data_IF_071198829447
#
_entry.id   IF_071198829447
#
_cell.length_a   1.000
_cell.length_b   1.000
_cell.length_c   1.000
_cell.angle_alpha   90.00
_cell.angle_beta   90.00
_cell.angle_gamma   90.00
#
_symmetry.space_group_name_H-M   'P 1'
#
loop_
_entity.id
_entity.type
_entity.pdbx_description
1 polymer ?
#
# COMPACT_ATOMS: atom_id res chain seq x y z
N UNK A 1 20.25 -12.37 7.15
CA UNK A 1 18.83 -13.24 7.88
C UNK A 1 17.86 -12.80 6.49
N UNK A 2 17.03 -13.61 5.94
CA UNK A 2 15.82 -13.15 5.23
C UNK A 2 15.19 -12.26 5.65
N UNK A 3 14.57 -10.80 4.81
CA UNK A 3 13.54 -10.40 5.05
C UNK A 3 12.32 -10.36 4.98
N UNK A 4 11.29 -10.13 5.71
CA UNK A 4 10.20 -10.53 5.55
C UNK A 4 8.92 -9.20 4.95
N UNK A 5 9.00 -9.13 3.92
CA UNK A 5 7.81 -8.08 3.55
C UNK A 5 6.39 -8.89 3.75
N UNK A 6 5.47 -7.89 4.18
CA UNK A 6 4.08 -7.83 4.08
C UNK A 6 3.51 -7.04 3.47
N UNK A 7 2.37 -7.39 2.78
CA UNK A 7 1.80 -6.59 1.58
C UNK A 7 0.15 -6.57 1.74
N UNK A 8 -0.28 -5.44 2.06
CA UNK A 8 -1.73 -5.60 2.43
C UNK A 8 -2.37 -5.30 0.65
N UNK A 9 -3.90 -5.89 0.59
CA UNK A 9 -4.44 -5.75 -0.54
C UNK A 9 -3.58 -6.41 -2.03
N UNK A 10 -2.72 -7.91 -2.23
CA UNK A 10 -1.64 -8.09 -3.19
C UNK A 10 -2.42 -8.86 -3.75
N UNK A 11 -4.14 -9.16 -3.94
CA UNK A 11 -4.76 -10.04 -4.62
C UNK A 11 -4.48 -9.75 -6.20
N UNK A 12 -4.59 -7.77 -6.15
CA UNK A 12 -4.51 -7.63 -7.64
C UNK A 12 -3.65 -6.29 -7.81
N UNK A 13 -3.70 -5.81 -9.11
CA UNK A 13 -3.09 -4.23 -9.41
C UNK A 13 -2.67 -3.81 -8.35
N UNK A 14 -1.97 -2.71 -7.91
CA UNK A 14 -1.03 -2.39 -7.22
C UNK A 14 -0.35 -3.38 -6.31
N UNK A 15 -1.01 -3.88 -5.52
CA UNK A 15 -0.26 -4.83 -4.53
C UNK A 15 0.04 -6.24 -5.03
N UNK A 16 -0.53 -6.68 -6.11
CA UNK A 16 -0.19 -7.91 -6.66
C UNK A 16 1.10 -7.25 -7.61
N UNK A 17 1.81 -6.36 -8.12
CA UNK A 17 2.77 -5.44 -8.98
C UNK A 17 4.16 -5.74 -7.69
N UNK A 18 3.59 -4.91 -7.04
CA UNK A 18 4.30 -5.14 -5.42
C UNK A 18 4.88 -6.25 -4.98
N UNK A 19 4.19 -6.99 -5.25
CA UNK A 19 4.32 -9.01 -4.76
C UNK A 19 5.30 -9.19 -5.65
N UNK A 20 5.20 -9.04 -6.87
CA UNK A 20 5.72 -9.72 -8.10
C UNK A 20 7.73 -9.20 -7.85
N UNK A 21 8.07 -7.43 -7.25
CA UNK A 21 9.02 -6.89 -7.33
C UNK A 21 9.68 -7.74 -6.13
N UNK A 22 9.60 -8.09 -5.48
CA UNK A 22 10.46 -9.36 -4.18
C UNK A 22 9.69 -10.32 -4.29
N UNK A 23 9.61 -11.18 -5.90
CA UNK A 23 9.86 -12.62 -6.43
C UNK A 23 11.24 -13.00 -6.61
N UNK A 24 11.83 -12.76 -5.95
CA UNK A 24 12.96 -13.43 -5.62
C UNK A 24 13.85 -14.04 -4.40
N UNK A 25 15.01 -14.62 -4.81
CA UNK A 25 15.62 -15.54 -3.62
C UNK A 25 15.90 -14.83 -2.40
N UNK A 26 15.79 -15.03 -1.26
CA UNK A 26 15.94 -14.43 -0.19
C UNK A 26 15.22 -13.69 0.39
N UNK A 27 13.78 -13.38 0.14
CA UNK A 27 12.74 -13.27 0.17
C UNK A 27 11.86 -14.03 0.95
N UNK A 28 11.11 -13.28 2.28
CA UNK A 28 9.88 -13.75 2.75
C UNK A 28 8.81 -13.52 2.56
N UNK A 29 8.18 -13.48 1.97
CA UNK A 29 6.71 -12.43 1.34
C UNK A 29 5.19 -12.66 1.89
N UNK A 30 4.85 -12.26 2.96
CA UNK A 30 3.53 -12.09 3.33
C UNK A 30 2.32 -11.82 2.43
N UNK A 31 0.94 -12.50 1.96
CA UNK A 31 0.20 -12.16 0.76
C UNK A 31 -0.94 -11.73 1.77
N UNK A 32 -1.64 -10.62 1.85
CA UNK A 32 -2.86 -10.18 2.64
C UNK A 32 -3.95 -9.74 1.44
N UNK A 33 -4.93 -10.37 1.72
CA UNK A 33 -6.59 -9.82 0.99
C UNK A 33 -7.58 -9.81 2.21
N UNK A 34 -8.62 -8.97 1.97
CA UNK A 34 -9.60 -9.78 2.63
C UNK A 34 -10.59 -10.58 2.27
N UNK A 35 -11.25 -10.32 0.51
CA UNK A 35 -12.06 -11.24 0.10
C UNK A 35 -11.23 -12.34 -1.10
N UNK A 36 -10.26 -11.89 -1.85
CA UNK A 36 -10.05 -12.24 -2.81
C UNK A 36 -9.25 -13.41 -3.12
N UNK A 37 -9.17 -14.71 -2.21
CA UNK A 37 -8.35 -15.46 -1.63
C UNK A 37 -7.75 -16.57 -3.43
N UNK A 38 -8.90 -16.93 -4.19
CA UNK A 38 -8.21 -17.74 -5.07
C UNK A 38 -7.17 -16.87 -5.60
N UNK A 39 -7.33 -15.39 -6.24
CA UNK A 39 -6.75 -14.03 -7.02
C UNK A 39 -5.39 -14.14 -5.74
N UNK A 40 -5.52 -14.08 -4.63
CA UNK A 40 -4.17 -14.19 -3.93
C UNK A 40 -3.47 -15.61 -3.68
N UNK A 41 -4.09 -16.55 -4.13
CA UNK A 41 -3.15 -17.72 -4.73
C UNK A 41 -2.70 -17.74 -5.96
N UNK A 42 -2.93 -17.16 -6.91
CA UNK A 42 -1.96 -16.60 -8.14
C UNK A 42 -0.99 -16.12 -7.69
N UNK A 43 -1.17 -15.07 -7.00
CA UNK A 43 -0.46 -13.63 -6.72
C UNK A 43 1.26 -14.78 -6.10
N UNK A 44 0.50 -15.60 -5.04
CA UNK A 44 1.46 -16.74 -4.46
C UNK A 44 2.22 -17.41 -5.10
N UNK A 45 1.50 -17.91 -6.14
CA UNK A 45 2.20 -19.10 -7.16
C UNK A 45 3.62 -18.01 -8.03
N UNK A 46 3.15 -17.05 -8.55
CA UNK A 46 3.77 -16.19 -9.33
C UNK A 46 5.28 -15.59 -8.38
N UNK A 47 4.99 -14.86 -7.40
CA UNK A 47 6.12 -14.99 -6.13
C UNK A 47 6.79 -16.34 -6.12
N UNK A 48 6.17 -17.41 -5.93
CA UNK A 48 6.94 -17.90 -5.59
C UNK A 48 7.96 -18.64 -6.94
N UNK A 49 7.30 -18.72 -7.99
CA UNK A 49 7.99 -19.02 -9.37
C UNK A 49 9.47 -18.00 -9.62
N UNK A 50 9.19 -16.70 -8.55
CA UNK A 50 10.58 -15.70 -8.72
C UNK A 50 11.67 -16.60 -8.01
N UNK A 51 11.27 -17.47 -6.84
CA UNK A 51 12.28 -17.78 -6.06
C UNK A 51 11.62 -17.82 -4.31
N UNK A 52 11.03 -16.34 -3.94
CA UNK A 52 11.49 -15.88 -2.49
C UNK A 52 9.98 -17.27 -2.27
N UNK A 53 10.31 -17.04 -0.65
CA UNK A 53 9.28 -18.23 0.19
C UNK A 53 7.74 -16.94 -0.15
N UNK A 54 7.04 -17.82 -0.04
CA UNK A 54 5.76 -17.08 -0.14
C UNK A 54 4.52 -17.46 1.00
N UNK A 55 3.70 -16.92 1.90
CA UNK A 55 2.44 -17.47 2.32
C UNK A 55 1.44 -16.40 2.56
N UNK A 56 0.08 -16.80 2.34
CA UNK A 56 -0.93 -16.03 1.91
C UNK A 56 -1.67 -16.17 3.72
N UNK A 57 -2.10 -14.45 4.09
CA UNK A 57 -2.95 -14.20 5.40
C UNK A 57 -4.20 -13.34 4.59
N UNK A 58 -4.88 -14.13 4.78
CA UNK A 58 -6.55 -13.74 4.39
C UNK A 58 -6.23 -12.55 5.91
N UNK A 59 -7.12 -11.68 6.19
CA UNK A 59 -7.89 -10.67 6.92
C UNK A 59 -8.45 -9.72 6.55
N UNK A 60 -9.36 -9.06 7.06
CA UNK A 60 -9.87 -7.79 6.75
C UNK A 60 -9.03 -6.98 7.73
N UNK A 61 -8.20 -5.83 7.13
CA UNK A 61 -6.99 -5.11 8.04
C UNK A 61 -7.41 -4.01 8.73
N UNK A 62 -8.89 -3.80 8.24
CA UNK A 62 -9.55 -2.38 8.65
C UNK A 62 -10.39 -3.21 10.16
N UNK A 63 -10.22 -4.30 10.37
CA UNK A 63 -10.85 -5.15 12.10
C UNK A 63 -9.31 -5.13 12.88
N UNK A 64 -9.33 -4.52 13.46
CA UNK A 64 -8.38 -4.71 15.08
C UNK A 64 -8.01 -5.68 15.03
N UNK A 65 -8.79 -6.74 15.80
CA UNK A 65 -8.73 -8.57 16.14
C UNK A 65 -8.32 -9.20 14.80
N UNK A 66 -8.46 -9.03 13.31
CA UNK A 66 -8.52 -9.74 12.52
C UNK A 66 -6.71 -9.60 12.14
N UNK A 67 -6.40 -7.93 12.30
CA UNK A 67 -5.10 -7.95 11.93
C UNK A 67 -4.48 -8.11 12.95
N UNK A 68 -4.83 -8.47 14.11
CA UNK A 68 -3.41 -8.92 15.71
C UNK A 68 -3.44 -10.52 15.15
N UNK A 69 -4.43 -10.99 14.98
CA UNK A 69 -4.48 -12.45 14.45
C UNK A 69 -3.70 -12.97 13.46
N UNK A 70 -3.74 -12.28 12.53
CA UNK A 70 -2.89 -11.99 11.19
C UNK A 70 -1.84 -11.66 11.56
N UNK A 71 -0.95 -10.53 12.29
CA UNK A 71 0.45 -10.77 12.47
C UNK A 71 0.85 -11.43 13.58
N UNK A 72 -0.03 -12.53 14.49
CA UNK A 72 0.79 -13.56 15.15
C UNK A 72 0.92 -14.62 14.24
N UNK A 73 -0.04 -14.84 12.96
CA UNK A 73 0.08 -16.26 12.54
C UNK A 73 1.39 -15.63 11.77
N UNK A 74 1.81 -14.51 10.97
CA UNK A 74 3.29 -14.27 10.50
C UNK A 74 4.42 -14.39 10.88
N UNK A 75 4.02 -13.89 12.60
CA UNK A 75 5.30 -13.60 13.48
C UNK A 75 5.76 -16.00 13.76
N UNK A 76 4.16 -16.53 13.44
CA UNK A 76 4.96 -17.91 14.11
C UNK A 76 5.22 -18.54 12.34
N UNK A 77 5.04 -18.22 11.50
CA UNK A 77 5.59 -18.64 9.76
C UNK A 77 7.12 -17.91 9.71
N UNK A 78 7.12 -16.54 9.52
CA UNK A 78 8.62 -15.85 9.15
C UNK A 78 9.24 -15.03 10.17
N UNK A 79 8.85 -15.41 11.42
CA UNK A 79 9.58 -14.68 12.32
C UNK A 79 9.08 -12.80 12.80
N UNK A 80 8.41 -12.11 12.09
CA UNK A 80 7.80 -11.22 12.23
C UNK A 80 7.91 -9.95 10.70
N UNK A 81 7.48 -8.62 10.88
CA UNK A 81 7.21 -8.48 9.64
C UNK A 81 9.03 -6.94 9.71
N UNK A 82 9.85 -7.33 8.66
CA UNK A 82 10.85 -6.19 8.85
C UNK A 82 10.41 -5.22 7.60
N UNK A 83 9.29 -5.24 6.72
CA UNK A 83 9.08 -4.33 5.80
C UNK A 83 7.24 -4.27 5.58
N UNK A 84 6.43 -3.65 6.06
CA UNK A 84 5.09 -3.24 6.01
C UNK A 84 5.02 -2.26 4.31
N UNK A 85 4.09 -3.19 3.73
CA UNK A 85 3.33 -2.24 2.52
C UNK A 85 1.88 -2.07 2.46
N UNK A 86 1.23 -0.74 3.26
CA UNK A 86 0.29 -0.53 3.39
C UNK A 86 -0.35 -0.03 2.21
N UNK A 87 -1.04 -0.86 1.55
CA UNK A 87 -1.61 -0.89 0.02
C UNK A 87 -2.98 -0.88 -0.32
N UNK A 88 -4.03 -1.87 0.81
CA UNK A 88 -5.08 -1.86 0.68
C UNK A 88 -5.93 -0.60 1.00
N UNK A 89 -7.11 -0.20 0.36
CA UNK A 89 -8.10 1.02 0.31
C UNK A 89 -8.88 0.39 -0.89
N UNK A 90 -9.91 1.63 -0.51
CA UNK A 90 -10.88 1.72 -1.36
C UNK A 90 -10.81 3.08 -1.66
N UNK A 91 -11.99 3.47 -2.96
CA UNK A 91 -12.17 4.71 -3.54
C UNK A 91 -14.32 5.04 -3.32
N UNK A 92 -14.54 5.76 -3.37
CA UNK A 92 -15.88 6.25 -3.18
C UNK A 92 -16.17 7.47 -4.36
N UNK A 93 -17.16 7.58 -5.37
CA UNK A 93 -16.66 8.87 -5.75
C UNK A 93 -18.14 9.12 -5.78
N UNK A 94 -18.15 10.49 -5.56
CA UNK A 94 -19.83 11.49 -5.56
C UNK A 94 -19.46 12.41 -5.28
N UNK A 95 -20.25 13.20 -5.10
CA UNK A 95 -20.42 14.42 -4.54
C UNK A 95 -20.63 14.81 -2.95
N UNK A 96 -19.87 15.52 -2.52
CA UNK A 96 -19.25 15.28 -0.96
C UNK A 96 -20.75 15.42 -0.51
N UNK A 97 -21.80 15.90 -0.78
CA UNK A 97 -22.91 16.49 0.10
C UNK A 97 -23.98 14.87 -0.10
N UNK A 98 -24.04 14.10 -0.98
CA UNK A 98 -24.15 12.84 -1.30
C UNK A 98 -23.74 11.90 -0.31
N UNK A 99 -23.02 11.86 0.13
CA UNK A 99 -21.62 11.37 0.54
C UNK A 99 -22.50 10.55 2.27
N UNK A 100 -23.19 9.16 2.14
CA UNK A 100 -23.89 8.64 3.72
C UNK A 100 -22.22 9.08 4.46
N UNK A 101 -22.79 9.31 6.12
CA UNK A 101 -22.34 9.19 6.67
C UNK A 101 -21.48 7.75 7.03
N UNK A 102 -22.22 6.56 7.01
CA UNK A 102 -21.91 5.09 6.82
C UNK A 102 -20.48 4.98 5.83
N UNK A 103 -21.05 5.69 4.51
CA UNK A 103 -19.91 5.73 3.72
C UNK A 103 -18.18 6.50 3.87
N UNK A 104 -18.95 7.08 4.61
CA UNK A 104 -17.48 8.21 4.92
C UNK A 104 -16.81 7.26 6.13
N UNK A 105 -17.39 6.86 7.00
CA UNK A 105 -17.15 5.85 8.53
C UNK A 105 -15.96 4.63 7.47
N UNK A 106 -16.54 4.19 6.64
CA UNK A 106 -16.63 3.07 5.98
C UNK A 106 -14.90 2.74 4.82
N UNK A 107 -15.11 4.33 4.53
CA UNK A 107 -14.00 4.64 3.50
C UNK A 107 -12.62 5.06 4.71
N UNK A 108 -12.98 5.95 5.76
CA UNK A 108 -11.77 5.89 6.57
C UNK A 108 -11.19 5.40 7.60
N UNK A 109 -12.15 3.92 7.72
CA UNK A 109 -11.55 2.59 8.54
C UNK A 109 -11.07 1.60 7.30
N UNK A 110 -10.84 1.56 6.45
CA UNK A 110 -10.51 1.02 4.97
C UNK A 110 -9.28 1.71 4.94
N UNK A 111 -8.81 3.40 4.75
CA UNK A 111 -8.09 3.62 4.04
C UNK A 111 -6.63 4.17 4.94
N UNK A 112 -7.56 4.78 6.39
CA UNK A 112 -6.94 5.51 7.45
C UNK A 112 -6.76 3.87 8.56
N UNK A 113 -7.76 3.80 9.00
CA UNK A 113 -7.94 2.58 10.23
C UNK A 113 -7.01 1.31 10.47
N UNK A 114 -6.92 1.15 9.10
CA UNK A 114 -5.95 -0.07 8.53
C UNK A 114 -4.74 -0.23 8.77
N UNK A 115 -4.34 1.12 8.35
CA UNK A 115 -2.82 1.97 8.17
C UNK A 115 -2.61 1.94 9.92
N UNK A 116 -3.22 2.70 10.60
CA UNK A 116 -3.06 2.51 11.77
C UNK A 116 -3.03 1.12 12.80
N UNK A 117 -3.47 -0.51 12.24
CA UNK A 117 -3.40 -1.38 12.65
C UNK A 117 -2.38 -1.89 12.62
N UNK A 118 -2.02 -1.78 11.07
CA UNK A 118 -1.32 -2.57 10.57
C UNK A 118 0.17 -1.81 10.74
N UNK A 119 0.39 -0.72 11.18
CA UNK A 119 1.73 -0.29 11.74
C UNK A 119 1.71 -0.36 13.57
N UNK A 120 0.36 -0.23 14.17
CA UNK A 120 0.44 -0.86 15.69
C UNK A 120 0.93 -2.17 15.90
N UNK A 121 0.90 -3.09 15.27
CA UNK A 121 1.19 -4.52 15.11
C UNK A 121 3.05 -4.97 14.24
N UNK A 122 3.39 -3.63 13.36
CA UNK A 122 4.58 -4.28 12.98
C UNK A 122 6.00 -3.30 13.73
N UNK A 123 5.53 -2.56 14.00
CA UNK A 123 6.02 -1.32 15.01
C UNK A 123 7.14 -1.92 16.09
N UNK A 124 6.28 -2.73 16.62
CA UNK A 124 7.17 -3.50 18.08
C UNK A 124 8.36 -4.16 17.63
N UNK A 125 7.83 -4.96 16.44
CA UNK A 125 8.96 -5.99 15.99
C UNK A 125 9.84 -5.64 15.65
N UNK A 126 10.01 -4.27 14.37
CA UNK A 126 10.88 -3.37 14.24
C UNK A 126 12.11 -2.77 14.93
N UNK A 127 10.89 -2.26 16.09
CA UNK A 127 11.73 -1.35 17.18
C UNK A 127 13.00 -2.32 17.93
N UNK A 128 12.48 -3.43 18.21
CA UNK A 128 13.20 -4.47 18.85
C UNK A 128 14.45 -5.14 17.79
N UNK A 129 13.70 -5.26 16.82
CA UNK A 129 14.96 -5.09 15.79
C UNK A 129 16.19 -4.14 15.12
N UNK A 130 15.55 -2.42 15.54
CA UNK A 130 16.03 -1.37 15.27
C UNK A 130 16.47 -1.48 13.83
N UNK A 131 15.47 -2.06 12.65
CA UNK A 131 15.35 -2.30 11.49
C UNK A 131 14.24 -2.26 11.03
N UNK A 132 13.83 -1.55 10.30
CA UNK A 132 12.22 -1.44 9.83
C UNK A 132 12.20 -0.52 8.49
N UNK A 133 11.21 -1.14 7.70
CA UNK A 133 10.79 0.25 6.19
C UNK A 133 9.07 0.05 6.43
N UNK A 134 8.26 1.08 6.66
CA UNK A 134 6.77 1.42 6.11
C UNK A 134 7.04 2.16 4.53
N UNK A 135 6.19 1.56 4.23
CA UNK A 135 5.88 2.14 2.51
C UNK A 135 4.57 2.34 2.55
N UNK A 136 3.33 3.70 2.65
CA UNK A 136 2.24 3.74 2.86
C UNK A 136 1.87 3.81 1.39
N UNK A 137 1.22 3.21 0.40
CA UNK A 137 0.66 3.65 -0.83
C UNK A 137 -0.74 4.70 -0.57
N UNK A 138 -0.24 5.94 -1.19
CA UNK A 138 -0.62 7.04 -0.87
C UNK A 138 -1.52 7.44 -2.87
N UNK A 139 -2.38 8.70 -2.44
CA UNK A 139 -2.67 8.79 -4.10
C UNK A 139 -2.19 10.32 -4.41
N UNK A 140 -1.88 10.70 -5.38
CA UNK A 140 -2.33 12.47 -5.33
C UNK A 140 -3.10 13.58 -5.29
N UNK A 141 -4.41 12.78 -5.37
CA UNK A 141 -5.45 13.13 -4.19
C UNK A 141 -5.07 13.48 -2.79
N UNK A 142 -4.75 12.93 -2.34
CA UNK A 142 -3.89 13.13 -1.05
C UNK A 142 -3.18 14.40 -0.84
N UNK A 143 -2.37 14.94 -1.73
CA UNK A 143 -2.09 16.17 -1.92
C UNK A 143 -2.46 16.89 -2.61
N UNK A 144 -3.06 17.39 -3.96
CA UNK A 144 -4.21 18.10 -4.40
C UNK A 144 -5.41 18.35 -4.24
N UNK A 145 -5.79 17.53 -3.92
CA UNK A 145 -7.63 16.61 -3.81
C UNK A 145 -7.74 16.95 -5.34
N UNK A 146 -9.40 16.17 -5.20
CA UNK A 146 -10.51 15.84 -5.93
C UNK A 146 -11.55 15.77 -6.19
N UNK A 147 -11.87 17.17 -7.15
CA UNK A 147 -13.75 16.95 -6.90
C UNK A 147 -14.05 15.44 -7.15
N UNK A 148 -15.33 15.48 -6.87
CA UNK A 148 -16.43 14.10 -6.41
C UNK A 148 -15.38 12.86 -5.71
N UNK A 149 -14.23 12.64 -5.22
CA UNK A 149 -13.31 12.16 -4.02
C UNK A 149 -12.55 12.77 -2.92
N UNK A 150 -13.58 13.79 -2.55
CA UNK A 150 -12.95 14.73 -1.46
C UNK A 150 -12.89 13.72 0.01
N UNK A 151 -13.84 12.72 -0.14
CA UNK A 151 -13.24 11.99 1.18
C UNK A 151 -12.36 10.71 1.49
N UNK A 152 -11.74 10.54 -0.31
CA UNK A 152 -10.63 9.78 -0.45
C UNK A 152 -9.55 10.71 -0.55
N UNK A 153 -9.37 12.08 -1.05
CA UNK A 153 -8.51 12.68 -0.80
C UNK A 153 -8.18 13.13 0.71
N UNK A 154 -9.45 13.21 1.70
CA UNK A 154 -9.31 13.32 2.86
C UNK A 154 -8.44 12.23 3.58
N UNK A 155 -8.80 10.76 3.04
CA UNK A 155 -8.32 9.87 4.07
C UNK A 155 -6.67 9.51 3.42
N UNK A 156 -6.62 10.01 2.37
CA UNK A 156 -5.20 9.73 1.77
C UNK A 156 -3.96 11.10 2.23
N UNK A 157 -4.21 12.45 2.72
CA UNK A 157 -3.72 13.27 3.26
C UNK A 157 -3.89 12.91 4.72
N UNK A 158 -4.97 12.10 5.25
CA UNK A 158 -4.13 11.11 6.31
C UNK A 158 -2.84 10.84 6.39
N UNK A 159 -3.19 9.75 5.72
CA UNK A 159 -1.55 8.48 5.39
C UNK A 159 -0.38 9.27 4.99
N UNK A 160 -0.90 10.51 4.37
CA UNK A 160 0.26 11.49 4.00
C UNK A 160 0.80 12.04 5.68
N UNK A 161 0.35 12.95 6.24
CA UNK A 161 0.91 13.17 7.36
C UNK A 161 1.20 12.11 8.72
N UNK A 162 0.41 11.34 8.48
CA UNK A 162 0.82 9.78 9.68
C UNK A 162 2.06 9.52 9.38
N UNK A 163 2.55 8.96 7.69
CA UNK A 163 3.86 8.91 7.12
C UNK A 163 5.06 9.94 7.63
N UNK A 164 4.35 11.40 7.43
CA UNK A 164 5.63 12.25 8.13
C UNK A 164 5.65 12.16 9.83
N UNK A 165 4.86 12.36 10.33
CA UNK A 165 4.69 12.01 11.97
C UNK A 165 5.57 10.83 12.22
N UNK A 166 5.04 9.19 11.78
CA UNK A 166 5.78 8.36 12.42
C UNK A 166 7.14 7.84 11.60
N UNK A 167 7.83 9.17 10.70
CA UNK A 167 9.07 8.92 10.38
C UNK A 167 10.04 9.45 11.03
N UNK A 168 9.47 10.50 11.78
CA UNK A 168 10.35 11.50 12.85
C UNK A 168 10.36 10.47 14.24
N UNK A 169 8.97 9.73 14.87
CA UNK A 169 8.98 9.06 16.13
C UNK A 169 10.00 8.06 15.94
N UNK A 170 9.84 7.18 14.67
CA UNK A 170 10.72 6.05 14.25
C UNK A 170 11.94 5.84 13.77
N UNK A 171 12.13 7.48 13.47
CA UNK A 171 13.80 7.85 12.94
C UNK A 171 15.50 7.23 13.71
N UNK A 172 14.68 7.40 15.38
CA UNK A 172 15.83 7.22 16.37
C UNK A 172 16.06 5.65 16.30
N UNK A 173 14.87 4.41 16.14
CA UNK A 173 15.04 3.62 15.83
C UNK A 173 15.24 2.56 14.50
N UNK A 174 15.98 3.57 13.88
CA UNK A 174 16.22 2.89 12.62
C UNK A 174 15.42 2.53 11.16
N UNK A 175 13.96 3.06 11.72
CA UNK A 175 12.66 2.74 11.10
C UNK A 175 12.50 3.45 9.80
N UNK A 176 12.73 3.49 8.68
CA UNK A 176 12.19 4.86 7.86
C UNK A 176 10.48 4.26 7.41
N UNK A 177 9.95 5.52 7.18
CA UNK A 177 8.76 5.45 7.07
C UNK A 177 8.47 6.43 5.90
N UNK A 178 7.65 6.42 4.48
CA UNK A 178 7.64 7.10 3.58
C UNK A 178 6.49 6.64 2.74
N UNK A 179 5.84 7.40 2.22
CA UNK A 179 4.86 7.21 1.30
C UNK A 179 4.67 7.28 -0.11
N UNK A 180 4.18 6.79 -1.21
CA UNK A 180 4.24 7.10 -2.46
C UNK A 180 3.07 7.26 -2.88
N UNK A 181 2.98 8.66 -3.25
CA UNK A 181 1.93 8.87 -4.06
C UNK A 181 1.60 8.59 -5.50
N UNK A 182 0.43 7.84 -5.62
CA UNK A 182 0.48 7.41 -7.03
C UNK A 182 -0.70 8.03 -7.83
N UNK A 183 -0.22 8.45 -9.17
CA UNK A 183 -1.42 9.38 -10.14
C UNK A 183 -2.01 8.02 -10.74
N UNK A 184 -2.47 8.24 -11.81
CA UNK A 184 -3.31 6.98 -12.66
C UNK A 184 -2.93 6.23 -12.95
N UNK A 185 -3.09 4.74 -12.28
CA UNK A 185 -2.63 3.28 -12.33
C UNK A 185 -3.23 2.53 -13.19
N UNK A 186 -2.77 1.81 -13.76
CA UNK A 186 -3.79 0.75 -14.95
C UNK A 186 -3.62 -0.42 -13.53
N UNK A 187 -5.28 -0.25 -13.42
CA UNK A 187 -5.41 -1.14 -12.57
C UNK A 187 -7.41 -1.23 -12.60
N UNK A 188 -7.87 -2.29 -12.25
CA UNK A 188 -9.37 -2.90 -12.24
C UNK A 188 -9.98 -1.23 -10.89
N UNK A 189 -9.20 -0.31 -10.18
CA UNK A 189 -9.63 0.89 -9.57
C UNK A 189 -10.39 1.59 -10.87
N UNK A 190 -9.72 1.60 -11.78
CA UNK A 190 -9.90 2.62 -12.96
C UNK A 190 -11.05 1.95 -13.98
N UNK A 191 -11.12 0.29 -13.99
CA UNK A 191 -12.00 -0.08 -15.19
C UNK A 191 -13.33 0.59 -15.00
N UNK A 192 -13.71 1.56 -13.97
CA UNK A 192 -15.51 1.99 -14.33
C UNK A 192 -15.20 3.06 -15.77
N UNK A 193 -14.02 3.21 -16.12
CA UNK A 193 -13.92 4.27 -16.90
C UNK A 193 -14.39 3.92 -18.49
N UNK A 194 -15.03 4.61 -19.04
CA UNK A 194 -15.29 4.07 -20.56
C UNK A 194 -14.38 4.92 -21.35
N UNK A 195 -14.06 4.17 -22.64
CA UNK A 195 -12.76 4.36 -23.02
C UNK A 195 -12.26 5.78 -23.67
N UNK A 196 -13.16 6.59 -23.74
CA UNK A 196 -13.03 8.26 -24.17
C UNK A 196 -12.87 9.06 -22.73
N UNK A 197 -13.37 8.63 -21.86
CA UNK A 197 -13.11 9.26 -20.43
C UNK A 197 -11.47 8.74 -20.09
N UNK A 198 -10.91 7.62 -20.09
CA UNK A 198 -9.53 7.17 -20.21
C UNK A 198 -8.59 7.72 -21.33
N UNK A 199 -9.75 7.88 -22.34
CA UNK A 199 -8.46 8.50 -23.42
C UNK A 199 -7.88 10.22 -22.96
N UNK A 200 -9.02 10.92 -22.39
CA UNK A 200 -9.16 11.96 -21.42
C UNK A 200 -8.26 12.04 -20.24
N UNK A 201 -8.45 11.37 -19.72
CA UNK A 201 -7.70 11.29 -18.64
C UNK A 201 -5.76 11.17 -19.00
N UNK A 202 -5.51 10.29 -19.95
CA UNK A 202 -4.29 10.09 -20.39
C UNK A 202 -3.91 11.42 -21.24
N UNK A 203 -4.84 12.53 -22.10
CA UNK A 203 -4.04 13.55 -22.05
C UNK A 203 -3.78 14.40 -21.28
N UNK A 204 -4.28 14.58 -20.07
CA UNK A 204 -3.87 15.14 -19.36
C UNK A 204 -2.77 14.83 -18.16
N UNK A 205 -2.38 13.61 -18.82
CA UNK A 205 -0.74 12.90 -18.27
C UNK A 205 0.35 13.58 -18.88
N UNK A 206 0.86 14.16 -18.74
CA UNK A 206 2.03 14.90 -19.55
C UNK A 206 2.92 13.97 -19.86
N UNK A 207 3.57 12.04 -18.99
CA UNK A 207 3.85 11.17 -19.65
C UNK A 207 2.81 10.25 -20.79
N UNK A 208 1.85 10.68 -20.85
CA UNK A 208 1.04 10.09 -22.35
C UNK A 208 0.39 9.14 -22.12
N UNK A 209 0.38 8.26 -20.86
CA UNK A 209 0.00 7.13 -20.18
C UNK A 209 -0.51 7.16 -19.17
N UNK A 210 -1.10 5.95 -19.12
CA UNK A 210 -1.27 5.58 -17.12
C UNK A 210 0.14 5.02 -16.50
N UNK A 211 0.42 4.68 -15.46
CA UNK A 211 1.48 4.36 -14.61
C UNK A 211 1.15 2.48 -14.82
N UNK A 212 2.20 1.85 -14.86
CA UNK A 212 1.26 0.60 -14.33
C UNK A 212 1.72 -0.03 -13.12
N UNK A 213 1.26 -1.25 -12.59
CA UNK A 213 1.32 -1.53 -11.01
C UNK A 213 3.17 -1.98 -11.00
N UNK A 214 3.65 -2.76 -12.00
CA UNK A 214 5.40 -2.89 -12.11
C UNK A 214 5.73 -1.81 -11.92
N UNK A 215 5.41 -0.44 -12.43
CA UNK A 215 6.43 0.81 -11.87
C UNK A 215 6.29 0.67 -10.53
N UNK A 216 4.97 1.14 -10.07
CA UNK A 216 4.60 1.27 -8.53
C UNK A 216 6.04 0.26 -7.59
N UNK A 217 5.22 -0.85 -7.99
CA UNK A 217 6.55 -2.18 -7.51
C UNK A 217 7.87 -2.43 -7.44
N UNK A 218 8.69 -1.39 -8.06
CA UNK A 218 9.68 -1.05 -8.94
C UNK A 218 10.48 -0.11 -7.62
N UNK A 219 9.56 1.24 -7.84
CA UNK A 219 9.87 2.34 -6.89
C UNK A 219 9.87 1.69 -5.38
N UNK A 220 9.02 0.84 -5.26
CA UNK A 220 8.47 0.23 -4.06
C UNK A 220 9.79 -0.33 -3.15
N UNK A 221 10.48 -1.05 -4.28
CA UNK A 221 11.99 -2.28 -4.14
C UNK A 221 13.37 -1.62 -3.28
N UNK A 222 12.89 -0.02 -4.61
CA UNK A 222 13.86 0.49 -4.60
C UNK A 222 14.27 1.14 -3.34
N UNK A 223 12.98 1.64 -2.65
CA UNK A 223 12.98 2.08 -1.26
C UNK A 223 13.37 1.39 -0.35
N UNK A 224 12.60 0.27 -0.35
CA UNK A 224 12.90 -0.78 0.40
C UNK A 224 14.57 -1.43 0.50
N UNK A 225 15.54 -1.54 -0.59
CA UNK A 225 16.72 -1.57 -0.60
C UNK A 225 17.80 -0.87 -0.30
N UNK A 226 17.23 0.21 -0.15
CA UNK A 226 17.89 1.69 -0.18
C UNK A 226 18.27 1.88 1.42
N UNK A 227 19.39 3.19 1.47
CA UNK A 227 19.85 3.62 2.60
C UNK A 227 19.01 4.13 3.71
N UNK A 228 18.94 4.16 4.95
CA UNK A 228 18.01 4.48 5.74
C UNK A 228 17.50 5.95 6.65
N UNK A 229 18.54 6.31 5.43
CA UNK A 229 18.58 8.41 5.80
C UNK A 229 17.57 9.05 4.88
N UNK A 230 16.49 8.52 3.79
CA UNK A 230 15.46 8.46 3.08
C UNK A 230 14.09 8.24 3.93
N UNK A 231 13.58 9.45 4.90
CA UNK A 231 12.59 9.19 5.52
C UNK A 231 11.28 9.70 5.62
N UNK A 232 10.07 10.07 6.01
CA UNK A 232 9.16 10.87 6.45
C UNK A 232 8.96 11.63 4.46
N UNK A 233 9.30 10.77 3.42
CA UNK A 233 8.87 11.39 1.69
C UNK A 233 7.30 10.94 1.48
N UNK A 234 7.35 11.91 1.08
CA UNK A 234 5.71 11.50 0.16
C UNK A 234 6.59 11.94 -1.86
N UNK A 235 6.20 10.78 -2.05
CA UNK A 235 6.81 10.80 -3.27
C UNK A 235 6.32 10.73 -4.49
N UNK A 236 5.92 11.17 -5.08
CA UNK A 236 4.88 11.62 -6.40
C UNK A 236 5.01 10.14 -7.48
N UNK A 237 4.72 9.62 -7.80
CA UNK A 237 4.93 8.84 -9.22
C UNK A 237 3.53 8.82 -10.42
N UNK A 238 3.60 9.79 -10.91
CA UNK A 238 2.49 10.52 -11.42
C UNK A 238 2.09 10.52 -13.10
N UNK A 239 3.19 10.88 -13.41
CA UNK A 239 3.85 11.14 -15.07
C UNK A 239 4.22 12.57 -15.02
N UNK A 240 3.75 13.26 -14.02
CA UNK A 240 4.14 14.38 -14.31
C UNK A 240 2.68 15.17 -13.86
N UNK A 241 1.33 14.76 -13.68
CA UNK A 241 -0.19 15.18 -13.61
C UNK A 241 -0.21 16.05 -13.12
N UNK A 242 0.64 15.94 -11.48
CA UNK A 242 0.25 16.65 -10.60
C UNK A 242 1.44 17.52 -9.94
#
# INVERSE_FOLDING_TARGET
>A
MCKTVLITGASRGIGRGIALSFAKKGWQVALNCRQNVEQLNETKALVCKGGAKCAIFPADVSDYTQTEKMFGDIEQTFGGVDILINNAGISIIGLFQDLSRADWMRLMDTNVGFVYNCCHFAIPHMVHEKCGKIINISSVWGIAGASCEAAYSASKGAVNALTRALAKELAPSNIQVNAIACGAIDTDMNAFLSEDERASLIEEIPAGRLGTPAEVGSLVQSLCSDSGYLTGQVIQLDGGWI
#
